data_IF_171832061873
#
_entry.id   IF_171832061873
#
_cell.length_a   1.000
_cell.length_b   1.000
_cell.length_c   1.000
_cell.angle_alpha   90.00
_cell.angle_beta   90.00
_cell.angle_gamma   90.00
#
_symmetry.space_group_name_H-M   'P 1'
#
loop_
_entity.id
_entity.type
_entity.pdbx_description
1 polymer ?
#
# COMPACT_ATOMS: atom_id res chain seq x y z
N UNK A 1 -1.92 -14.36 4.90
CA UNK A 1 -0.40 -13.65 4.42
C UNK A 1 0.02 -12.82 5.91
N UNK A 2 1.65 -13.31 5.96
CA UNK A 2 1.90 -12.75 6.76
C UNK A 2 2.51 -11.33 6.50
N UNK A 3 2.44 -10.08 6.96
CA UNK A 3 2.45 -8.97 7.04
C UNK A 3 3.56 -7.93 7.67
N UNK A 4 4.46 -7.39 7.19
CA UNK A 4 5.42 -6.27 7.50
C UNK A 4 4.94 -5.19 7.22
N UNK A 5 4.56 -4.07 8.21
CA UNK A 5 4.57 -2.79 8.10
C UNK A 5 6.36 -1.82 8.11
N UNK A 6 7.08 -1.34 7.37
CA UNK A 6 8.03 -0.26 7.31
C UNK A 6 7.73 0.59 8.56
N UNK A 7 8.44 0.93 9.38
CA UNK A 7 7.82 2.01 10.53
C UNK A 7 7.36 3.70 9.99
N UNK A 8 7.51 3.47 8.26
CA UNK A 8 7.11 4.95 7.62
C UNK A 8 5.45 4.81 7.65
N UNK A 9 5.21 3.44 6.88
CA UNK A 9 4.07 2.66 6.75
C UNK A 9 3.07 2.56 7.98
N UNK A 10 3.76 2.15 9.25
CA UNK A 10 2.82 2.09 10.89
C UNK A 10 2.60 3.37 10.97
N UNK A 11 3.27 4.26 10.64
CA UNK A 11 3.34 5.84 11.21
C UNK A 11 2.09 6.44 10.19
N UNK A 12 2.23 5.94 9.20
CA UNK A 12 1.15 6.47 8.49
C UNK A 12 -0.39 5.83 8.40
N UNK A 13 -0.43 4.87 8.79
CA UNK A 13 -1.69 4.25 9.32
C UNK A 13 -1.95 4.59 10.28
N UNK A 14 -1.28 5.04 11.33
CA UNK A 14 -1.87 5.23 12.78
C UNK A 14 -2.30 6.96 12.60
N UNK A 15 -1.79 7.35 11.50
CA UNK A 15 -1.61 8.96 11.69
C UNK A 15 -3.26 9.10 10.47
N UNK A 16 -3.88 7.93 9.87
CA UNK A 16 -4.91 8.12 8.82
C UNK A 16 -6.25 7.94 10.17
N UNK A 17 -5.53 6.89 10.99
CA UNK A 17 -6.80 6.47 11.86
C UNK A 17 -7.24 8.05 12.85
N UNK A 18 -6.70 9.42 13.05
CA UNK A 18 -6.43 10.32 13.77
C UNK A 18 -7.31 11.04 12.56
N UNK A 19 -7.24 11.51 11.46
CA UNK A 19 -7.12 11.89 10.02
C UNK A 19 -8.90 11.47 9.32
N UNK A 20 -8.62 10.07 9.08
CA UNK A 20 -9.99 9.85 8.35
C UNK A 20 -10.10 8.61 8.41
N UNK A 21 -11.35 7.98 9.17
CA UNK A 21 -11.50 6.72 9.64
C UNK A 21 -11.95 5.42 7.78
N UNK A 22 -12.68 6.99 6.72
CA UNK A 22 -13.09 6.49 5.55
C UNK A 22 -11.77 5.86 4.99
N UNK A 23 -10.92 6.64 4.77
CA UNK A 23 -9.34 6.09 4.20
C UNK A 23 -8.29 4.84 5.20
N UNK A 24 -8.91 4.78 6.46
CA UNK A 24 -8.22 3.52 7.25
C UNK A 24 -9.22 2.66 6.56
N UNK A 25 -10.45 2.29 6.69
CA UNK A 25 -11.35 1.43 6.16
C UNK A 25 -11.27 0.90 4.34
N UNK A 26 -10.46 1.93 3.42
CA UNK A 26 -10.35 1.95 2.29
C UNK A 26 -8.46 0.83 2.03
N UNK A 27 -8.02 1.24 3.00
CA UNK A 27 -6.42 1.12 3.30
C UNK A 27 -6.67 -0.69 3.85
N UNK A 28 -7.72 -0.69 4.77
CA UNK A 28 -7.82 -1.89 4.71
C UNK A 28 -8.38 -3.17 3.33
N UNK A 29 -9.24 -2.35 2.85
CA UNK A 29 -9.83 -3.13 1.64
C UNK A 29 -9.23 -4.01 0.70
N UNK A 30 -8.19 -2.60 0.39
CA UNK A 30 -7.13 -2.47 -0.63
C UNK A 30 -5.77 -3.76 0.13
N UNK A 31 -5.53 -3.89 1.33
CA UNK A 31 -4.65 -5.25 1.85
C UNK A 31 -4.96 -6.47 2.00
N UNK A 32 -6.67 -6.55 2.18
CA UNK A 32 -7.42 -7.78 1.41
C UNK A 32 -7.40 -8.54 0.27
N UNK A 33 -7.57 -7.26 -0.71
CA UNK A 33 -7.61 -7.43 -2.03
C UNK A 33 -6.02 -7.78 -2.78
N UNK A 34 -4.72 -7.28 -1.97
CA UNK A 34 -3.44 -7.75 -2.08
C UNK A 34 -3.57 -9.16 -1.90
N UNK A 35 -3.88 -9.63 -0.64
CA UNK A 35 -3.86 -11.28 -0.41
C UNK A 35 -4.40 -11.89 -0.92
N UNK A 36 -5.68 -11.51 -1.76
CA UNK A 36 -6.53 -12.18 -2.59
C UNK A 36 -5.56 -12.58 -4.14
N UNK A 37 -4.96 -11.52 -4.68
CA UNK A 37 -4.54 -11.47 -5.65
C UNK A 37 -3.10 -10.18 -5.39
N UNK A 38 -2.26 -10.65 -5.52
CA UNK A 38 -0.62 -9.25 -5.79
C UNK A 38 -0.70 -8.26 -6.62
N UNK A 39 -0.94 -9.02 -7.88
CA UNK A 39 -0.47 -7.67 -8.63
C UNK A 39 -2.19 -7.44 -9.36
N UNK A 40 -3.09 -7.86 -9.17
CA UNK A 40 -4.43 -7.68 -9.71
C UNK A 40 -5.87 -7.43 -9.10
N UNK A 41 -6.11 -6.27 -9.43
CA UNK A 41 -7.32 -5.86 -8.28
C UNK A 41 -7.81 -4.38 -8.28
N UNK A 42 -8.31 -4.11 -6.60
CA UNK A 42 -8.73 -2.77 -6.82
C UNK A 42 -7.39 -1.84 -6.51
N UNK A 43 -7.71 -0.77 -7.07
CA UNK A 43 -6.44 0.39 -6.58
C UNK A 43 -5.43 0.81 -7.93
N UNK A 44 -5.97 0.33 -8.97
CA UNK A 44 -5.02 0.32 -10.17
C UNK A 44 -3.68 -0.48 -10.15
N UNK A 45 -2.98 -1.34 -9.30
CA UNK A 45 -1.70 -2.02 -9.47
C UNK A 45 -0.88 -1.59 -10.19
N UNK A 46 0.49 -1.21 -9.86
CA UNK A 46 0.67 -0.54 -10.82
C UNK A 46 2.67 -1.07 -10.22
N UNK A 47 3.44 -1.75 -11.11
CA UNK A 47 4.31 -2.01 -10.40
C UNK A 47 5.44 -0.10 -10.53
N UNK A 48 6.57 -0.30 -9.58
CA UNK A 48 7.13 0.87 -9.82
C UNK A 48 8.38 0.63 -10.41
N UNK A 49 9.02 1.43 -10.60
CA UNK A 49 10.60 1.99 -11.45
C UNK A 49 11.77 2.66 -10.73
N UNK A 50 12.82 2.45 -10.94
CA UNK A 50 13.97 3.14 -10.52
C UNK A 50 14.26 2.61 -8.57
N UNK A 51 14.67 3.59 -8.18
CA UNK A 51 14.97 3.22 -6.56
C UNK A 51 13.66 1.84 -5.91
N UNK A 52 12.58 2.44 -6.59
CA UNK A 52 11.22 1.32 -5.95
C UNK A 52 11.18 0.51 -6.50
N UNK A 53 11.95 -0.15 -7.77
CA UNK A 53 12.24 -1.63 -8.58
C UNK A 53 11.95 -2.58 -7.60
N UNK A 54 10.62 -3.24 -8.33
CA UNK A 54 10.64 -4.30 -7.13
C UNK A 54 8.75 -4.06 -6.11
N UNK A 55 8.67 -2.95 -5.85
CA UNK A 55 7.54 -2.91 -5.28
C UNK A 55 6.73 -2.14 -6.13
N UNK A 56 5.29 -2.47 -6.06
CA UNK A 56 4.02 -1.79 -6.67
C UNK A 56 2.98 -1.06 -5.78
N UNK A 57 2.97 -0.25 -6.56
CA UNK A 57 1.33 0.90 -5.53
C UNK A 57 -0.03 0.79 -6.13
N UNK A 58 -0.79 0.89 -5.15
CA UNK A 58 -2.25 1.02 -5.68
C UNK A 58 -2.76 2.49 -5.10
N UNK A 59 -3.78 2.45 -5.48
CA UNK A 59 -4.51 3.82 -5.35
C UNK A 59 -5.88 3.65 -3.69
N UNK A 60 -5.45 4.81 -2.73
CA UNK A 60 -6.20 4.39 -2.30
C UNK A 60 -7.37 5.68 -2.30
N UNK A 61 -6.83 6.80 -3.13
CA UNK A 61 -7.40 8.07 -3.34
C UNK A 61 -6.68 8.62 -4.66
N UNK A 62 -7.07 9.29 -5.29
CA UNK A 62 -6.74 10.35 -6.14
C UNK A 62 -5.05 11.03 -5.87
N UNK A 63 -5.11 11.24 -4.71
CA UNK A 63 -3.47 11.27 -3.93
C UNK A 63 -2.77 10.30 -3.42
N UNK A 64 -3.26 9.51 -2.68
CA UNK A 64 -2.30 8.65 -2.13
C UNK A 64 -2.24 7.26 -2.39
N UNK A 65 -1.25 6.56 -1.71
CA UNK A 65 -0.86 5.37 -2.45
C UNK A 65 -0.72 4.40 -1.30
N UNK A 66 -0.80 3.07 -1.46
CA UNK A 66 -0.21 2.23 -0.71
C UNK A 66 1.16 1.57 -1.63
N UNK A 67 2.06 1.35 -1.10
CA UNK A 67 3.07 1.22 -1.40
C UNK A 67 4.15 -0.45 -1.24
N UNK A 68 3.85 -1.22 -2.03
CA UNK A 68 3.89 -2.58 -0.94
C UNK A 68 5.09 -3.16 -1.99
N UNK A 69 5.25 -4.62 -1.43
CA UNK A 69 5.89 -5.61 -2.09
C UNK A 69 5.73 -7.20 -1.26
N UNK A 70 6.20 -8.40 -2.50
CA UNK A 70 5.52 -9.27 -2.13
C UNK A 70 6.83 -10.23 -1.86
N UNK A 71 7.69 -10.60 -1.18
CA UNK A 71 8.50 -10.80 -0.95
C UNK A 71 8.58 -12.82 -0.13
N UNK A 72 9.23 -13.27 -0.75
CA UNK A 72 8.94 -14.90 -0.24
C UNK A 72 7.81 -15.12 0.76
N UNK A 73 6.20 -14.79 0.35
CA UNK A 73 5.27 -14.83 0.49
C UNK A 73 4.70 -14.24 1.55
N UNK A 74 5.38 -12.99 1.60
CA UNK A 74 5.26 -12.23 3.01
C UNK A 74 4.90 -10.38 2.46
N UNK A 75 3.62 -10.09 2.67
CA UNK A 75 3.27 -8.58 2.05
C UNK A 75 4.29 -7.62 3.23
N UNK A 76 4.94 -7.26 2.32
CA UNK A 76 5.89 -5.87 3.12
C UNK A 76 5.16 -4.86 2.22
N UNK A 77 4.79 -3.80 3.17
CA UNK A 77 3.82 -2.41 3.19
C UNK A 77 5.04 -1.46 3.55
N UNK A 78 5.28 -0.48 2.69
CA UNK A 78 6.58 0.67 2.85
C UNK A 78 6.01 1.95 3.32
N UNK A 79 4.64 2.61 2.53
CA UNK A 79 3.96 3.60 3.12
C UNK A 79 2.36 3.25 2.72
N UNK A 80 1.60 4.40 3.30
CA UNK A 80 0.49 4.09 2.57
C UNK A 80 -0.36 5.91 2.96
N UNK A 81 0.69 6.38 2.59
CA UNK A 81 -0.31 7.98 2.46
C UNK A 81 1.55 8.64 1.11
N UNK A 82 0.75 9.63 0.81
CA UNK A 82 1.30 10.57 -0.49
C UNK A 82 1.33 9.37 -1.78
N UNK A 83 2.46 9.57 -2.55
CA UNK A 83 2.44 9.42 -3.89
C UNK A 83 3.90 8.83 -4.47
N UNK A 84 4.47 8.11 -3.83
CA UNK A 84 5.66 7.46 -3.93
C UNK A 84 5.28 6.88 -5.20
N UNK A 85 6.21 6.99 -6.17
CA UNK A 85 6.81 6.17 -7.85
C UNK A 85 5.43 6.98 -8.92
N UNK A 86 4.96 7.73 -8.22
CA UNK A 86 3.78 8.28 -8.81
C UNK A 86 3.96 9.26 -10.13
N UNK A 87 4.47 9.02 -11.16
CA UNK A 87 5.27 10.41 -11.92
C UNK A 87 4.32 10.20 -12.94
#
# INVERSE_FOLDING_TARGET
MKKIWFDEAWADYLKWQQLDKKTVKRINEIIRDIERDNFNGIGKPEPLKGALSGFWSRRIDEKHRIVYRIENGVLEILSCMGHYGDN
#
